data_IF_201058478293
#
_entry.id   IF_201058478293
#
_cell.length_a   1.000
_cell.length_b   1.000
_cell.length_c   1.000
_cell.angle_alpha   90.00
_cell.angle_beta   90.00
_cell.angle_gamma   90.00
#
_symmetry.space_group_name_H-M   'P 1'
#
loop_
_entity.id
_entity.type
_entity.pdbx_description
1 polymer ?
#
# COMPACT_ATOMS: atom_id res chain seq x y z
N UNK A 1 -19.17 12.70 -9.70
CA UNK A 1 -19.86 11.88 -8.20
C UNK A 1 -19.18 12.47 -7.22
N UNK A 2 -19.34 13.59 -6.06
CA UNK A 2 -18.96 13.24 -5.13
C UNK A 2 -19.25 12.09 -3.75
N UNK A 3 -18.13 11.63 -3.48
CA UNK A 3 -18.60 10.90 -2.17
C UNK A 3 -17.72 11.52 -0.98
N UNK A 4 -18.52 11.51 0.05
CA UNK A 4 -18.56 11.99 1.18
C UNK A 4 -17.37 10.90 2.23
N UNK A 5 -16.19 10.95 2.54
CA UNK A 5 -15.25 9.97 3.09
C UNK A 5 -15.80 9.95 4.54
N UNK A 6 -16.59 9.52 5.45
CA UNK A 6 -16.55 9.80 6.75
C UNK A 6 -15.32 9.56 7.73
N UNK A 7 -13.91 9.31 6.91
CA UNK A 7 -13.18 8.75 8.22
C UNK A 7 -11.79 9.78 7.85
N UNK A 8 -12.41 10.64 6.66
CA UNK A 8 -11.61 11.38 5.75
C UNK A 8 -12.05 13.08 6.34
N UNK A 9 -12.96 12.88 6.83
CA UNK A 9 -14.04 14.12 6.49
C UNK A 9 -13.52 15.01 5.45
N UNK A 10 -13.75 14.40 4.24
CA UNK A 10 -13.62 14.99 2.97
C UNK A 10 -14.48 14.63 1.91
N UNK A 11 -14.89 15.21 1.27
CA UNK A 11 -15.52 14.85 -0.54
C UNK A 11 -14.49 14.67 -1.49
N UNK A 12 -14.62 13.24 -1.94
CA UNK A 12 -14.08 13.27 -3.24
C UNK A 12 -14.20 12.86 -4.05
N UNK A 13 -14.05 13.01 -5.35
CA UNK A 13 -14.98 12.48 -6.80
C UNK A 13 -14.47 11.81 -7.04
N UNK A 14 -15.67 10.36 -7.48
CA UNK A 14 -15.38 9.12 -7.10
C UNK A 14 -14.81 8.42 -8.68
N UNK A 15 -15.13 9.42 -9.91
CA UNK A 15 -14.05 9.27 -10.90
C UNK A 15 -12.34 9.54 -10.47
N UNK A 16 -11.78 10.56 -10.00
CA UNK A 16 -10.55 10.31 -9.53
C UNK A 16 -10.11 9.14 -8.72
N UNK A 17 -10.97 8.81 -7.90
CA UNK A 17 -10.29 7.96 -6.98
C UNK A 17 -10.21 6.45 -7.84
N UNK A 18 -11.27 6.03 -8.81
CA UNK A 18 -11.28 5.37 -9.52
C UNK A 18 -10.14 5.39 -10.69
N UNK A 19 -9.74 6.62 -11.34
CA UNK A 19 -8.88 6.45 -12.03
C UNK A 19 -7.30 6.38 -10.97
N UNK A 20 -7.17 6.75 -9.42
CA UNK A 20 -5.96 6.82 -9.02
C UNK A 20 -5.73 5.60 -8.76
N UNK A 21 -6.57 5.12 -8.07
CA UNK A 21 -6.53 3.42 -8.12
C UNK A 21 -6.22 2.66 -9.11
N UNK A 22 -6.78 2.37 -10.24
CA UNK A 22 -6.58 1.89 -11.49
C UNK A 22 -5.19 2.20 -12.13
N UNK A 23 -4.64 3.25 -12.36
CA UNK A 23 -3.61 3.81 -12.81
C UNK A 23 -2.78 3.24 -11.81
N UNK A 24 -2.33 3.56 -10.30
CA UNK A 24 -1.41 2.91 -9.45
C UNK A 24 -1.70 1.31 -9.07
N UNK A 25 -2.64 0.85 -9.10
CA UNK A 25 -2.87 -0.48 -9.22
C UNK A 25 -2.29 -1.15 -10.30
N UNK A 26 -2.35 -0.83 -11.72
CA UNK A 26 -1.60 -1.35 -12.94
C UNK A 26 -0.19 -1.05 -12.59
N UNK A 27 0.35 0.19 -12.30
CA UNK A 27 1.80 0.46 -11.90
C UNK A 27 2.47 -0.74 -11.00
N UNK A 28 1.55 -0.76 -9.82
CA UNK A 28 1.55 -1.48 -8.38
C UNK A 28 1.95 -2.94 -9.57
N UNK A 29 0.70 -3.33 -9.74
CA UNK A 29 1.00 -5.13 -10.49
C UNK A 29 2.18 -5.00 -11.27
N UNK A 30 2.83 -4.08 -11.90
CA UNK A 30 4.10 -4.33 -13.00
C UNK A 30 5.06 -4.14 -12.39
N UNK A 31 5.46 -3.44 -11.21
CA UNK A 31 6.86 -3.13 -10.37
C UNK A 31 6.37 -4.23 -9.15
N UNK A 32 5.51 -4.63 -8.84
CA UNK A 32 5.32 -5.42 -8.14
C UNK A 32 5.42 -4.90 -6.31
N UNK A 33 5.63 -3.32 -6.33
CA UNK A 33 6.17 -3.01 -5.63
C UNK A 33 4.97 -2.43 -3.87
N UNK A 34 3.86 -3.03 -4.04
CA UNK A 34 2.78 -3.25 -2.96
C UNK A 34 1.88 -1.56 -2.93
N UNK A 35 2.29 -0.87 -3.79
CA UNK A 35 1.13 0.21 -4.55
C UNK A 35 1.18 1.64 -3.52
N UNK A 36 1.46 1.01 -2.08
CA UNK A 36 1.45 2.10 -1.18
C UNK A 36 2.16 3.26 -1.07
N UNK A 37 3.53 3.11 -1.51
CA UNK A 37 4.29 3.93 -2.57
C UNK A 37 4.13 5.54 -2.87
N UNK A 38 3.40 4.91 -3.59
CA UNK A 38 2.38 5.95 -4.67
C UNK A 38 1.19 6.44 -4.35
N UNK A 39 0.54 5.31 -3.70
CA UNK A 39 -1.01 5.60 -3.62
C UNK A 39 -1.04 6.69 -2.09
N UNK A 40 -0.28 6.58 -0.96
CA UNK A 40 -0.28 7.26 -0.01
C UNK A 40 0.30 8.50 -0.10
N UNK A 41 1.22 8.72 -1.04
CA UNK A 41 1.61 10.09 -0.96
C UNK A 41 0.38 11.09 -2.02
N UNK A 42 -0.51 10.28 -3.06
CA UNK A 42 -0.94 11.20 -4.10
C UNK A 42 -2.53 11.02 -2.92
N UNK A 43 -2.59 10.17 -2.33
CA UNK A 43 -3.94 10.17 -1.68
C UNK A 43 -3.83 11.62 -0.10
N UNK A 44 -3.03 11.55 0.04
CA UNK A 44 -2.75 12.47 0.55
C UNK A 44 -2.30 14.11 0.21
N UNK A 45 -1.91 14.39 -0.80
CA UNK A 45 -2.22 15.47 -1.79
C UNK A 45 -3.65 15.66 -2.25
N UNK A 46 -4.76 15.15 -2.17
CA UNK A 46 -5.53 15.34 -2.37
C UNK A 46 -6.77 15.75 -1.10
N UNK A 47 -5.84 15.82 -0.32
CA UNK A 47 -6.21 16.49 1.04
C UNK A 47 -6.65 15.31 1.98
N UNK A 48 -6.69 14.10 1.72
CA UNK A 48 -6.84 12.65 2.77
C UNK A 48 -5.74 12.98 4.42
N UNK A 49 -6.43 12.71 4.91
CA UNK A 49 -5.22 12.98 6.26
C UNK A 49 -4.17 11.80 5.98
N UNK A 50 -2.94 12.19 6.66
CA UNK A 50 -1.78 11.17 6.93
C UNK A 50 -2.22 9.52 7.04
N UNK A 51 -2.74 9.69 8.14
CA UNK A 51 -3.15 8.26 9.10
C UNK A 51 -3.80 7.90 8.61
N UNK A 52 -5.00 8.37 7.82
CA UNK A 52 -6.17 7.81 7.33
C UNK A 52 -5.56 7.01 6.08
N UNK A 53 -4.91 7.60 5.38
CA UNK A 53 -4.49 6.94 4.11
C UNK A 53 -3.27 6.18 4.40
N UNK A 54 -2.41 5.92 5.12
CA UNK A 54 -1.55 4.95 5.62
C UNK A 54 -2.08 3.63 5.99
N UNK A 55 -3.44 3.92 7.11
CA UNK A 55 -3.92 2.83 7.39
C UNK A 55 -4.54 2.11 6.61
N UNK A 56 -5.12 3.04 5.18
CA UNK A 56 -5.99 2.56 4.11
C UNK A 56 -5.40 1.37 2.98
N UNK A 57 -3.92 2.13 2.80
CA UNK A 57 -3.16 1.45 1.88
C UNK A 57 -2.32 0.10 2.48
N UNK A 58 -2.50 0.20 3.99
CA UNK A 58 -1.58 -0.49 4.66
C UNK A 58 -2.25 -1.98 4.15
N UNK A 59 -4.03 -2.32 4.81
CA UNK A 59 -4.21 -3.11 4.12
C UNK A 59 -4.55 -3.58 2.80
N UNK A 60 -4.69 -2.80 1.86
CA UNK A 60 -4.11 -2.80 0.23
C UNK A 60 -3.23 -3.38 -0.01
N UNK A 61 -1.91 -2.93 0.60
CA UNK A 61 -0.36 -3.92 0.72
C UNK A 61 -0.75 -5.50 1.24
N UNK A 62 -1.23 -5.71 1.87
CA UNK A 62 -1.57 -6.80 2.76
C UNK A 62 -2.35 -8.31 1.36
N UNK A 63 -3.45 -7.12 0.95
CA UNK A 63 -4.10 -8.38 0.16
C UNK A 63 -3.44 -8.56 -1.28
N UNK A 64 -2.74 -7.77 -1.57
CA UNK A 64 -1.87 -7.76 -3.34
C UNK A 64 -0.78 -8.17 -3.01
N UNK A 65 0.31 -7.87 -1.63
CA UNK A 65 0.98 -9.15 -1.35
C UNK A 65 0.96 -10.14 -1.47
N UNK A 66 -0.24 -10.83 -0.47
CA UNK A 66 -0.98 -12.16 -0.80
C UNK A 66 -0.81 -12.83 -2.01
N UNK A 67 -1.84 -12.03 -2.51
CA UNK A 67 -2.24 -12.51 -4.40
C UNK A 67 -0.81 -12.59 -5.31
N UNK A 68 0.36 -11.98 -4.75
CA UNK A 68 1.59 -12.21 -5.33
C UNK A 68 2.32 -13.26 -4.56
N UNK A 69 2.90 -13.57 -3.60
CA UNK A 69 2.76 -14.65 -3.42
C UNK A 69 2.32 -15.83 -3.81
N UNK A 70 1.12 -15.86 -3.46
CA UNK A 70 0.35 -17.11 -4.19
C UNK A 70 0.65 -17.70 -5.58
N UNK A 71 0.71 -16.12 -6.62
CA UNK A 71 1.30 -16.41 -7.86
C UNK A 71 2.67 -16.99 -8.39
N UNK A 72 3.29 -16.49 -7.61
CA UNK A 72 4.62 -17.00 -6.97
C UNK A 72 4.74 -18.47 -6.63
N UNK A 73 4.55 -18.74 -5.83
CA UNK A 73 4.24 -20.08 -5.01
C UNK A 73 4.29 -20.96 -6.16
N UNK A 74 3.24 -20.97 -6.82
CA UNK A 74 2.40 -21.70 -8.09
C UNK A 74 3.39 -21.90 -8.98
N UNK A 75 4.33 -20.85 -9.28
CA UNK A 75 5.60 -20.94 -10.18
C UNK A 75 6.85 -21.63 -9.41
N UNK A 76 6.87 -22.06 -8.56
CA UNK A 76 7.67 -22.40 -7.59
C UNK A 76 9.30 -21.79 -7.86
N UNK A 77 9.00 -20.07 -7.87
CA UNK A 77 9.68 -19.18 -8.00
C UNK A 77 10.33 -18.10 -6.45
N UNK A 78 9.44 -18.91 -5.62
CA UNK A 78 9.67 -18.31 -4.12
C UNK A 78 10.86 -18.83 -3.39
N UNK A 79 11.87 -17.51 -3.47
CA UNK A 79 12.60 -17.85 -2.21
C UNK A 79 12.88 -17.44 -0.66
N UNK A 80 11.94 -18.64 -0.37
CA UNK A 80 11.93 -18.48 1.84
C UNK A 80 12.57 -17.59 2.16
N UNK A 81 14.14 -18.16 2.14
CA UNK A 81 14.79 -18.11 2.90
C UNK A 81 15.00 -16.26 2.82
N UNK A 82 15.70 -15.72 1.48
CA UNK A 82 15.69 -14.41 1.27
C UNK A 82 14.47 -13.67 1.76
N UNK A 83 13.18 -14.29 1.47
CA UNK A 83 11.92 -13.56 2.22
C UNK A 83 11.64 -13.47 3.99
N UNK A 84 12.58 -14.53 4.55
CA UNK A 84 12.30 -14.10 5.91
C UNK A 84 13.47 -13.22 6.30
N UNK A 85 14.34 -13.02 5.71
CA UNK A 85 15.61 -12.04 6.47
C UNK A 85 14.95 -10.57 5.86
N UNK A 86 14.13 -10.46 4.89
CA UNK A 86 13.55 -9.29 4.63
C UNK A 86 12.74 -9.17 5.48
N UNK A 87 11.55 -9.91 6.20
CA UNK A 87 10.91 -9.61 6.78
C UNK A 87 11.13 -9.26 8.37
N UNK A 88 12.18 -10.21 8.48
CA UNK A 88 13.24 -10.05 10.30
C UNK A 88 13.64 -8.97 9.89
N UNK A 89 14.83 -8.21 8.95
CA UNK A 89 15.10 -6.62 9.01
C UNK A 89 14.40 -5.65 8.66
N UNK A 90 13.27 -5.76 7.86
CA UNK A 90 12.16 -4.75 7.40
C UNK A 90 11.25 -4.91 8.78
N UNK A 91 10.89 -5.92 9.61
CA UNK A 91 10.38 -5.27 11.38
C UNK A 91 10.83 -4.58 12.02
N UNK A 92 12.24 -5.30 12.17
CA UNK A 92 13.41 -4.59 13.06
C UNK A 92 13.72 -2.81 12.72
N UNK A 93 13.63 -2.75 11.45
CA UNK A 93 14.12 -1.33 10.76
C UNK A 93 12.22 -0.41 10.96
N UNK A 94 11.65 -1.06 10.63
CA UNK A 94 10.48 -0.10 11.15
C UNK A 94 10.50 -0.08 12.61
N UNK A 95 10.23 -0.79 13.15
CA UNK A 95 10.34 -0.89 15.00
C UNK A 95 11.37 0.40 15.32
N UNK A 96 12.27 0.59 14.35
CA UNK A 96 13.35 1.22 14.94
C UNK A 96 13.36 2.49 14.81
N UNK A 97 12.84 2.54 13.64
CA UNK A 97 12.06 4.43 12.61
C UNK A 97 11.13 4.74 14.04
N UNK A 98 10.12 3.93 14.08
CA UNK A 98 9.14 4.43 15.00
C UNK A 98 9.85 5.00 16.68
N UNK A 99 10.32 4.32 16.68
CA UNK A 99 11.10 4.41 18.15
C UNK A 99 11.87 6.18 17.88
N UNK A 100 12.54 6.13 16.54
CA UNK A 100 13.53 7.55 16.41
C UNK A 100 12.54 8.93 16.08
N UNK A 101 11.50 8.56 15.15
CA UNK A 101 10.45 9.32 15.03
C UNK A 101 9.50 10.06 15.64
N UNK A 102 9.19 9.13 16.46
CA UNK A 102 7.83 9.56 17.89
C UNK A 102 8.61 10.07 19.29
#
# INVERSE_FOLDING_TARGET
>A
MQIYLPIAEISVNAYLLLGLGGMVGILSGMFGVGGGFLMTPLLFFIGIPPAVAVATEANQIVASSFSGVLAHLKRKTVDLRMGTVLLIGGLIGAFLGIQLFN
#
